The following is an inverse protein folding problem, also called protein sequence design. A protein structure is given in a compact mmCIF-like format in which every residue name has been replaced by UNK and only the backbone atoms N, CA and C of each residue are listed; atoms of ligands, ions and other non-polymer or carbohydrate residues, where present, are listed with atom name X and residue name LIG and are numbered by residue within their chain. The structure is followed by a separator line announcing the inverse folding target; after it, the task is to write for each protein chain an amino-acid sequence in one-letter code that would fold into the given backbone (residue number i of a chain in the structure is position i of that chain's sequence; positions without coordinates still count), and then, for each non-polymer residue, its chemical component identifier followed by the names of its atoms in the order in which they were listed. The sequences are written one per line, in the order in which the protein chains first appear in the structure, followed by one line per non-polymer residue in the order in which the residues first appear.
data_IF_312518517516
#
_entry.id   IF_312518517516
#
_cell.length_a   1.000
_cell.length_b   1.000
_cell.length_c   1.000
_cell.angle_alpha   90.00
_cell.angle_beta   90.00
_cell.angle_gamma   90.00
#
_symmetry.space_group_name_H-M   'P 1'
#
loop_
_entity.id
_entity.type
_entity.pdbx_description
1 polymer ?
#
# COMPACT_ATOMS: atom_id res chain seq x y z
N UNK A 1 9.62 0.05 -14.24
CA UNK A 1 9.68 1.32 -13.24
C UNK A 1 9.30 0.42 -11.66
N UNK A 2 10.03 0.68 -11.00
CA UNK A 2 9.48 0.23 -9.26
C UNK A 2 7.99 1.46 -8.51
N UNK A 3 7.65 0.50 -7.57
CA UNK A 3 6.58 1.59 -7.29
C UNK A 3 7.06 2.41 -6.76
N UNK A 4 8.34 2.84 -6.12
CA UNK A 4 8.57 4.25 -5.62
C UNK A 4 9.16 5.38 -6.64
N UNK A 5 9.96 4.99 -7.70
CA UNK A 5 9.87 5.67 -9.01
C UNK A 5 8.65 6.43 -9.70
N UNK A 6 7.27 5.00 -9.76
CA UNK A 6 6.15 5.66 -9.86
C UNK A 6 5.56 6.68 -9.32
N UNK A 7 4.95 6.64 -8.00
CA UNK A 7 5.31 7.53 -6.88
C UNK A 7 5.96 8.56 -7.30
N UNK A 8 7.69 8.84 -7.13
CA UNK A 8 7.68 10.26 -7.35
C UNK A 8 7.47 10.65 -8.70
N UNK A 9 7.37 9.58 -9.85
CA UNK A 9 7.03 10.73 -11.13
C UNK A 9 5.89 10.92 -10.82
N UNK A 10 4.57 10.61 -10.03
CA UNK A 10 3.01 10.77 -10.42
C UNK A 10 3.04 12.19 -8.97
N UNK A 11 3.44 12.12 -8.37
CA UNK A 11 4.16 13.53 -7.40
C UNK A 11 4.36 14.54 -8.38
N UNK A 12 5.27 14.67 -9.20
CA UNK A 12 5.57 16.00 -9.98
C UNK A 12 4.92 16.03 -11.14
N UNK A 13 3.93 14.95 -11.97
CA UNK A 13 3.50 15.40 -13.16
C UNK A 13 2.43 15.71 -12.91
N UNK A 14 1.60 15.18 -11.91
CA UNK A 14 0.41 15.70 -11.54
C UNK A 14 0.55 16.96 -10.63
N UNK A 15 1.72 18.10 -11.04
CA UNK A 15 1.68 19.69 -10.10
C UNK A 15 1.12 20.20 -11.52
N UNK A 16 0.37 22.02 -11.46
CA UNK A 16 -0.18 22.43 -12.21
C UNK A 16 1.28 22.89 -13.17
N UNK A 17 2.04 23.15 -12.50
CA UNK A 17 3.34 23.69 -13.25
C UNK A 17 3.99 22.42 -14.31
N UNK A 18 3.58 21.43 -14.10
CA UNK A 18 5.04 20.20 -14.96
C UNK A 18 4.93 20.39 -16.28
N UNK A 19 3.51 20.41 -16.87
CA UNK A 19 3.37 20.79 -18.15
C UNK A 19 4.52 21.72 -18.58
N UNK A 20 4.26 23.34 -18.48
CA UNK A 20 5.23 24.00 -18.48
C UNK A 20 6.52 24.16 -18.44
N UNK A 21 7.07 23.36 -17.51
CA UNK A 21 8.19 22.94 -17.30
C UNK A 21 8.63 22.08 -17.87
N UNK A 22 8.09 21.13 -18.30
CA UNK A 22 8.44 20.34 -19.32
C UNK A 22 8.91 20.66 -20.73
N UNK A 23 7.67 21.37 -20.67
CA UNK A 23 7.78 22.11 -22.08
C UNK A 23 8.95 23.25 -22.42
N UNK A 24 8.97 24.09 -21.67
CA UNK A 24 10.45 24.60 -21.25
C UNK A 24 11.56 23.88 -21.21
N UNK A 25 12.16 22.54 -20.87
CA UNK A 25 12.72 21.73 -21.28
C UNK A 25 13.00 21.13 -22.20
N UNK A 26 11.93 20.90 -22.66
CA UNK A 26 11.76 20.57 -24.71
C UNK A 26 12.50 21.73 -25.24
N UNK A 27 12.30 23.36 -25.07
CA UNK A 27 12.43 24.04 -25.89
C UNK A 27 14.10 24.75 -26.04
N UNK A 28 14.33 24.60 -24.40
CA UNK A 28 15.80 24.87 -24.65
C UNK A 28 17.07 23.41 -24.46
N UNK A 29 17.79 23.76 -25.08
CA UNK A 29 19.29 22.59 -25.11
C UNK A 29 19.71 22.61 -23.90
N UNK A 30 19.92 23.36 -22.90
CA UNK A 30 19.62 23.16 -21.68
C UNK A 30 19.41 24.92 -21.17
N UNK A 31 18.70 24.42 -19.43
CA UNK A 31 18.12 25.38 -18.77
C UNK A 31 18.73 25.25 -17.37
N UNK A 32 18.95 26.30 -16.53
CA UNK A 32 19.26 25.97 -14.94
C UNK A 32 17.91 26.48 -14.17
N UNK A 33 17.38 25.78 -13.24
CA UNK A 33 16.62 26.02 -12.36
C UNK A 33 16.33 27.40 -11.49
N UNK A 34 16.91 28.53 -11.67
CA UNK A 34 16.79 30.00 -12.27
C UNK A 34 16.19 30.15 -12.75
N UNK A 35 16.63 30.06 -14.23
CA UNK A 35 16.35 30.56 -15.54
C UNK A 35 14.62 30.46 -15.67
N UNK A 36 14.58 28.94 -15.75
CA UNK A 36 13.22 28.33 -15.26
C UNK A 36 12.23 28.79 -14.79
N UNK A 37 12.64 28.87 -13.19
CA UNK A 37 11.91 29.72 -12.32
C UNK A 37 11.26 30.72 -12.85
N UNK A 38 12.28 31.62 -13.22
CA UNK A 38 12.40 33.65 -13.55
C UNK A 38 11.31 33.23 -14.92
N UNK A 39 10.86 32.06 -15.85
CA UNK A 39 10.22 32.44 -16.67
C UNK A 39 8.90 31.61 -16.45
N UNK A 40 9.04 30.93 -15.92
CA UNK A 40 7.37 30.73 -15.17
C UNK A 40 6.77 31.01 -13.82
N UNK A 41 7.47 32.19 -13.39
CA UNK A 41 7.18 33.05 -12.29
C UNK A 41 6.76 32.09 -11.29
N UNK A 42 7.49 30.86 -10.81
CA UNK A 42 7.74 29.67 -9.86
C UNK A 42 8.68 30.18 -9.03
N UNK A 43 8.93 29.60 -7.93
CA UNK A 43 9.63 29.44 -6.34
C UNK A 43 10.93 28.60 -7.31
N UNK A 44 12.17 29.59 -7.08
CA UNK A 44 13.42 28.63 -7.33
C UNK A 44 13.47 27.00 -6.92
N UNK A 45 13.10 26.94 -5.49
CA UNK A 45 13.09 25.56 -4.84
C UNK A 45 12.28 24.71 -5.29
N UNK A 46 11.22 24.82 -5.78
CA UNK A 46 9.80 23.96 -6.83
C UNK A 46 10.59 23.86 -7.89
N UNK A 47 11.13 24.08 -8.58
CA UNK A 47 11.94 24.09 -10.19
C UNK A 47 12.81 23.25 -9.62
N UNK A 48 13.85 23.39 -8.76
CA UNK A 48 15.12 22.75 -8.14
C UNK A 48 14.65 21.35 -7.48
N UNK A 49 13.24 21.32 -6.96
CA UNK A 49 13.07 19.73 -6.37
C UNK A 49 12.66 19.19 -7.88
N UNK A 50 11.35 19.27 -8.42
CA UNK A 50 11.32 18.93 -10.31
C UNK A 50 12.05 18.53 -10.85
N UNK A 51 13.23 19.05 -11.23
CA UNK A 51 14.46 19.06 -12.06
C UNK A 51 15.20 18.19 -11.24
N UNK A 52 15.65 17.87 -10.17
CA UNK A 52 16.00 16.72 -9.46
C UNK A 52 15.66 15.36 -9.52
N UNK A 53 14.04 15.47 -9.09
CA UNK A 53 13.24 14.34 -9.14
C UNK A 53 13.15 13.29 -10.59
N UNK A 54 13.33 14.69 -11.93
CA UNK A 54 13.48 14.32 -13.09
C UNK A 54 14.58 13.61 -13.98
N UNK A 55 16.16 14.45 -12.76
CA UNK A 55 17.53 13.85 -13.45
C UNK A 55 17.41 12.16 -12.50
N UNK A 56 16.69 12.05 -11.47
CA UNK A 56 16.88 11.12 -10.26
C UNK A 56 16.19 9.71 -11.40
N UNK A 57 14.81 10.35 -12.57
CA UNK A 57 14.33 9.24 -12.68
C UNK A 57 15.14 8.82 -14.09
N UNK A 58 16.30 9.92 -14.42
CA UNK A 58 16.35 9.41 -15.44
C UNK A 58 16.13 10.45 -16.88
N UNK A 59 15.21 11.19 -16.85
CA UNK A 59 14.62 11.83 -17.60
C UNK A 59 15.11 13.11 -18.28
N UNK A 60 15.77 13.98 -17.33
CA UNK A 60 16.93 14.92 -17.43
C UNK A 60 18.55 14.09 -17.19
N UNK A 61 19.45 14.92 -18.09
CA UNK A 61 20.73 15.07 -18.01
C UNK A 61 20.86 16.84 -17.11
N UNK A 62 22.06 16.55 -16.38
CA UNK A 62 22.56 17.66 -15.45
C UNK A 62 24.20 17.63 -15.82
N UNK A 63 24.74 19.26 -15.88
CA UNK A 63 25.70 19.57 -15.98
C UNK A 63 25.93 20.83 -15.12
N UNK A 64 27.48 20.42 -14.58
CA UNK A 64 27.55 21.60 -13.26
C UNK A 64 28.27 22.67 -14.41
N UNK A 65 28.20 23.52 -14.26
CA UNK A 65 28.41 25.05 -14.76
C UNK A 65 28.82 25.89 -13.80
N UNK A 66 30.69 26.18 -14.19
CA UNK A 66 31.56 27.16 -12.86
C UNK A 66 31.52 28.41 -13.47
N UNK A 67 30.19 29.68 -12.86
CA UNK A 67 30.27 31.32 -13.22
C UNK A 67 30.45 31.73 -11.48
N UNK A 68 31.95 32.62 -11.75
CA UNK A 68 31.88 33.89 -10.85
C UNK A 68 31.77 32.93 -9.31
N UNK A 69 32.24 32.22 -9.38
CA UNK A 69 32.72 31.48 -7.75
C UNK A 69 31.29 30.55 -7.39
N UNK A 70 30.86 30.44 -7.87
CA UNK A 70 29.17 29.36 -7.32
C UNK A 70 29.37 28.81 -8.20
N UNK A 71 29.37 27.35 -8.35
CA UNK A 71 28.39 25.80 -9.29
C UNK A 71 27.30 26.28 -9.03
N UNK A 72 26.35 26.14 -10.23
CA UNK A 72 25.46 25.56 -10.67
C UNK A 72 24.54 24.39 -11.73
N UNK A 73 23.57 23.74 -11.28
CA UNK A 73 23.32 22.95 -12.35
C UNK A 73 22.49 23.56 -13.65
N UNK A 74 22.81 23.19 -14.92
CA UNK A 74 22.13 23.40 -16.20
C UNK A 74 20.98 21.79 -16.06
N UNK A 75 20.12 21.90 -16.95
CA UNK A 75 19.31 20.20 -17.26
C UNK A 75 19.31 20.57 -18.35
N UNK A 76 18.95 19.55 -19.37
CA UNK A 76 18.40 19.14 -20.83
C UNK A 76 17.74 17.47 -20.72
N UNK A 77 16.61 17.67 -21.36
CA UNK A 77 15.66 16.73 -21.71
C UNK A 77 16.22 15.89 -22.16
N UNK A 78 16.60 14.44 -21.48
CA UNK A 78 16.65 13.15 -22.21
C UNK A 78 15.97 12.43 -22.74
N UNK A 79 14.78 12.42 -23.06
CA UNK A 79 14.09 11.58 -23.51
C UNK A 79 12.61 12.48 -24.36
N UNK A 80 12.44 11.92 -25.23
CA UNK A 80 11.30 12.82 -25.90
C UNK A 80 9.40 12.16 -25.36
N UNK A 81 9.44 11.23 -24.74
CA UNK A 81 8.42 10.33 -24.36
C UNK A 81 8.78 9.44 -23.10
N UNK A 82 7.69 9.55 -21.49
CA UNK A 82 7.74 9.46 -20.72
C UNK A 82 6.20 8.18 -20.42
N UNK A 83 7.04 7.04 -20.01
CA UNK A 83 5.75 5.68 -20.26
C UNK A 83 6.32 5.54 -18.87
N UNK A 84 5.35 5.26 -17.90
CA UNK A 84 4.70 4.47 -16.76
C UNK A 84 4.42 3.09 -16.96
N UNK A 85 4.80 2.54 -16.61
CA UNK A 85 4.82 0.86 -16.51
C UNK A 85 5.11 0.45 -14.98
N UNK A 86 4.11 -0.17 -14.49
CA UNK A 86 3.66 -0.33 -12.90
C UNK A 86 3.64 -1.65 -13.12
N UNK A 87 4.49 -2.57 -12.68
CA UNK A 87 4.55 -4.23 -12.05
C UNK A 87 3.46 -4.16 -10.73
N UNK A 88 2.21 -4.62 -10.64
CA UNK A 88 1.75 -5.30 -9.73
C UNK A 88 2.11 -6.76 -9.15
N UNK A 89 2.52 -7.52 -9.87
CA UNK A 89 2.70 -9.24 -9.55
C UNK A 89 3.37 -9.19 -8.27
N UNK A 90 4.55 -8.10 -7.76
CA UNK A 90 5.06 -8.34 -6.33
C UNK A 90 3.73 -8.18 -5.19
N UNK A 91 2.92 -7.56 -5.43
CA UNK A 91 1.93 -6.55 -4.62
C UNK A 91 0.64 -7.99 -4.61
N UNK A 92 0.49 -9.05 -5.52
CA UNK A 92 -0.34 -9.76 -5.32
C UNK A 92 0.04 -11.06 -3.97
N UNK A 93 -0.65 -11.73 -3.79
CA UNK A 93 -0.84 -12.63 -2.61
C UNK A 93 -0.30 -13.79 -3.39
N UNK A 94 1.36 -14.19 -2.75
CA UNK A 94 2.02 -15.21 -2.93
C UNK A 94 0.80 -16.45 -3.47
N UNK A 95 0.99 -17.03 -4.48
CA UNK A 95 0.16 -18.12 -5.00
C UNK A 95 0.33 -19.47 -4.38
N UNK A 96 1.12 -19.43 -3.11
CA UNK A 96 1.13 -20.73 -2.39
C UNK A 96 -0.02 -20.95 -1.32
N UNK A 97 -1.15 -20.93 -1.77
CA UNK A 97 -2.17 -21.10 -0.95
C UNK A 97 -2.01 -22.29 -0.05
N UNK A 98 -1.63 -23.49 -0.30
CA UNK A 98 -1.23 -24.70 0.31
C UNK A 98 -0.83 -24.60 1.81
N UNK A 99 0.19 -23.29 2.52
CA UNK A 99 0.76 -23.67 3.42
C UNK A 99 -0.39 -22.69 4.70
N UNK A 100 -1.12 -21.96 4.38
CA UNK A 100 -1.72 -21.63 5.40
C UNK A 100 -2.94 -22.32 5.45
N UNK A 101 -3.55 -23.10 4.66
CA UNK A 101 -4.54 -23.70 4.86
C UNK A 101 -4.96 -24.77 5.92
N UNK A 102 -3.41 -25.55 5.63
CA UNK A 102 -3.34 -26.14 7.08
C UNK A 102 -3.07 -26.11 8.15
N UNK A 103 -3.04 -24.91 8.43
CA UNK A 103 -2.88 -24.37 9.64
C UNK A 103 -4.25 -24.49 10.85
N UNK A 104 -4.24 -25.28 11.71
CA UNK A 104 -5.12 -24.95 12.80
C UNK A 104 -5.58 -24.47 13.48
N UNK A 105 -6.37 -23.44 13.73
CA UNK A 105 -6.89 -22.36 14.21
C UNK A 105 -8.62 -22.33 14.96
N UNK A 106 -8.59 -21.74 16.18
CA UNK A 106 -9.58 -21.62 17.32
C UNK A 106 -9.96 -20.07 17.11
N UNK A 107 -10.59 -19.61 18.12
CA UNK A 107 -10.50 -18.74 18.85
C UNK A 107 -10.42 -18.54 20.44
N UNK A 108 -9.11 -17.54 20.33
CA UNK A 108 -8.32 -17.67 21.40
C UNK A 108 -9.08 -17.45 23.03
N UNK A 109 -9.29 -17.87 24.02
CA UNK A 109 -9.59 -17.58 25.38
C UNK A 109 -9.34 -16.34 26.03
N UNK A 110 -10.70 -15.23 26.17
CA UNK A 110 -10.01 -14.20 26.67
C UNK A 110 -9.68 -13.05 25.84
N UNK A 111 -9.90 -13.67 24.36
CA UNK A 111 -9.54 -12.56 23.56
C UNK A 111 -10.15 -11.10 23.65
N UNK A 112 -9.75 -9.98 23.73
CA UNK A 112 -10.28 -8.82 24.20
C UNK A 112 -10.85 -8.33 22.43
N UNK A 113 -11.89 -9.38 22.29
CA UNK A 113 -12.44 -9.32 21.01
C UNK A 113 -13.96 -9.58 21.27
N UNK A 114 -14.82 -9.28 20.29
CA UNK A 114 -16.09 -9.12 20.35
C UNK A 114 -16.72 -9.17 18.74
N UNK A 115 -17.59 -10.23 18.33
CA UNK A 115 -18.25 -10.33 17.06
C UNK A 115 -19.68 -9.49 17.13
N UNK A 116 -19.96 -9.12 16.05
CA UNK A 116 -20.84 -8.83 15.74
C UNK A 116 -21.76 -9.48 14.68
N UNK A 117 -22.27 -10.00 14.43
CA UNK A 117 -23.22 -11.24 13.58
C UNK A 117 -24.49 -9.98 12.64
N UNK A 118 -24.41 -10.60 11.55
CA UNK A 118 -25.18 -9.95 10.53
C UNK A 118 -26.91 -9.58 11.12
N UNK A 119 -27.92 -9.63 10.53
CA UNK A 119 -28.79 -8.98 10.65
C UNK A 119 -29.80 -10.66 10.92
N UNK A 120 -29.73 -10.89 9.92
CA UNK A 120 -29.86 -12.91 9.50
C UNK A 120 -29.42 -13.92 10.65
N UNK A 121 -28.41 -13.16 11.52
CA UNK A 121 -27.09 -14.42 12.04
C UNK A 121 -26.55 -15.06 10.96
N UNK A 122 -26.16 -14.81 10.01
CA UNK A 122 -25.97 -15.88 9.07
C UNK A 122 -24.29 -15.84 8.89
N UNK A 123 -23.76 -14.89 9.24
CA UNK A 123 -22.30 -14.52 9.57
C UNK A 123 -22.12 -13.34 9.89
N UNK A 124 -20.66 -13.50 10.66
CA UNK A 124 -19.88 -12.33 11.16
C UNK A 124 -19.83 -10.73 10.82
N UNK A 125 -20.07 -9.85 11.24
CA UNK A 125 -20.31 -8.27 9.78
C UNK A 125 -19.19 -7.53 10.33
N UNK A 126 -18.64 -7.74 11.42
CA UNK A 126 -17.43 -7.15 12.06
C UNK A 126 -16.97 -7.65 13.74
N UNK A 127 -15.46 -6.95 13.66
CA UNK A 127 -15.11 -7.39 14.81
C UNK A 127 -15.11 -6.29 15.75
N UNK A 128 -15.37 -6.06 17.14
CA UNK A 128 -14.48 -4.70 17.75
C UNK A 128 -13.43 -5.63 18.69
N UNK A 129 -12.05 -5.10 18.65
CA UNK A 129 -10.86 -5.41 19.10
C UNK A 129 -10.25 -4.55 20.10
N UNK A 130 -10.22 -4.75 21.60
CA UNK A 130 -9.71 -3.83 22.10
C UNK A 130 -8.15 -4.18 22.99
N UNK A 131 -6.83 -2.98 22.65
CA UNK A 131 -5.77 -3.58 23.03
C UNK A 131 -5.52 -2.56 23.96
N UNK A 132 -4.65 -2.52 24.61
CA UNK A 132 -4.12 -2.15 25.46
C UNK A 132 -4.09 -1.86 27.06
N UNK A 133 -4.01 -1.40 28.08
CA UNK A 133 -4.60 -1.60 29.48
C UNK A 133 -5.14 -0.09 30.11
N UNK A 134 -6.24 -0.08 30.64
CA UNK A 134 -6.45 0.67 31.30
C UNK A 134 -6.99 2.01 30.67
N UNK A 135 -6.59 3.59 30.79
CA UNK A 135 -6.46 4.41 30.21
C UNK A 135 -6.52 4.64 28.65
N UNK A 136 -5.32 3.54 28.50
CA UNK A 136 -4.37 3.44 27.06
C UNK A 136 -5.08 2.20 26.25
N UNK A 137 -6.80 1.92 26.92
CA UNK A 137 -7.30 0.79 25.83
C UNK A 137 -7.84 1.76 24.78
N UNK A 138 -7.71 1.22 23.73
CA UNK A 138 -7.80 1.62 22.50
C UNK A 138 -8.84 0.31 21.75
N UNK A 139 -9.78 1.30 21.07
CA UNK A 139 -11.35 -0.05 20.09
C UNK A 139 -10.70 0.09 18.59
N UNK A 140 -10.41 -0.81 18.09
CA UNK A 140 -10.18 -0.94 16.96
C UNK A 140 -11.43 -2.33 16.38
N UNK A 141 -11.76 -1.66 15.04
CA UNK A 141 -13.19 -2.07 14.50
C UNK A 141 -12.47 -2.77 12.93
N UNK A 142 -12.53 -3.64 12.96
CA UNK A 142 -12.94 -4.48 11.20
C UNK A 142 -13.91 -4.58 10.67
N UNK A 143 -14.19 -4.19 9.63
CA UNK A 143 -15.78 -4.66 8.96
C UNK A 143 -15.57 -6.06 7.98
N UNK A 144 -15.84 -6.76 8.08
CA UNK A 144 -15.75 -8.06 7.27
C UNK A 144 -16.26 -8.01 5.82
N UNK A 145 -15.63 -8.70 4.99
CA UNK A 145 -16.32 -9.39 3.47
C UNK A 145 -16.98 -10.22 3.87
N UNK A 146 -18.42 -10.27 3.00
CA UNK A 146 -19.46 -11.75 3.19
C UNK A 146 -18.36 -13.17 3.57
N UNK A 147 -17.34 -13.05 2.49
CA UNK A 147 -16.72 -15.00 2.75
C UNK A 147 -15.87 -14.71 4.25
N UNK A 148 -15.11 -14.01 4.67
CA UNK A 148 -14.45 -13.42 5.77
C UNK A 148 -15.44 -14.17 7.23
N UNK A 149 -16.86 -13.24 7.16
CA UNK A 149 -17.44 -13.21 8.31
C UNK A 149 -18.31 -14.64 8.31
N UNK A 150 -18.47 -15.12 7.25
CA UNK A 150 -18.95 -16.52 7.40
C UNK A 150 -18.00 -17.58 7.75
N UNK A 151 -16.43 -17.45 7.22
CA UNK A 151 -15.63 -18.09 7.77
C UNK A 151 -15.31 -18.33 9.46
N UNK A 152 -15.30 -16.92 9.98
CA UNK A 152 -15.60 -16.77 11.25
C UNK A 152 -16.46 -17.73 12.15
N UNK A 153 -17.59 -17.10 11.70
CA UNK A 153 -18.66 -18.08 12.08
C UNK A 153 -18.99 -19.23 11.97
N UNK A 154 -17.84 -19.96 11.04
CA UNK A 154 -17.59 -21.40 11.79
C UNK A 154 -16.47 -21.72 12.26
N UNK A 155 -15.59 -20.55 12.64
CA UNK A 155 -14.88 -20.97 14.09
C UNK A 155 -14.61 -21.12 15.07
N UNK A 156 -13.51 -22.39 15.47
CA UNK A 156 -13.89 -23.30 16.84
C UNK A 156 -13.83 -22.47 18.06
N UNK A 157 -14.84 -22.52 18.78
CA UNK A 157 -14.80 -21.35 20.24
C UNK A 157 -13.52 -21.87 20.83
N UNK A 158 -13.05 -21.17 21.95
CA UNK A 158 -12.50 -21.58 22.96
C UNK A 158 -12.31 -22.77 23.38
N UNK A 159 -11.14 -23.57 23.39
CA UNK A 159 -11.48 -24.81 24.03
C UNK A 159 -11.80 -26.11 23.40
N UNK A 160 -12.33 -25.56 22.52
CA UNK A 160 -12.85 -26.58 21.23
C UNK A 160 -11.28 -27.42 20.53
N UNK A 161 -10.97 -28.21 19.89
CA UNK A 161 -9.84 -28.63 18.90
C UNK A 161 -9.75 -27.69 17.69
N UNK A 162 -8.77 -26.94 17.43
CA UNK A 162 -8.47 -26.59 16.60
C UNK A 162 -8.72 -27.15 15.44
N UNK A 163 -9.24 -26.74 13.94
CA UNK A 163 -9.25 -26.98 12.83
C UNK A 163 -8.46 -26.15 11.91
N UNK A 164 -8.29 -27.32 10.56
CA UNK A 164 -7.44 -26.83 9.46
C UNK A 164 -8.19 -25.01 8.90
N UNK A 165 -7.22 -24.14 8.60
CA UNK A 165 -8.37 -23.07 7.59
C UNK A 165 -9.35 -23.35 6.82
N UNK A 166 -8.61 -24.13 5.99
CA UNK A 166 -9.22 -25.28 4.74
C UNK A 166 -10.36 -25.96 5.17
N UNK A 167 -10.51 -26.69 6.05
CA UNK A 167 -11.70 -26.92 6.86
C UNK A 167 -12.49 -26.48 7.21
N UNK A 168 -12.76 -24.94 7.75
CA UNK A 168 -13.52 -24.32 8.12
C UNK A 168 -14.08 -23.16 6.70
N UNK A 169 -13.00 -23.17 5.83
CA UNK A 169 -13.69 -22.65 4.75
C UNK A 169 -14.78 -23.70 4.00
N UNK A 170 -14.18 -24.77 4.15
CA UNK A 170 -15.49 -25.67 3.51
C UNK A 170 -16.75 -25.95 4.19
N UNK A 171 -16.18 -25.90 5.61
CA UNK A 171 -17.60 -26.08 6.13
C UNK A 171 -18.53 -24.56 6.67
N UNK A 172 -17.91 -23.55 5.89
CA UNK A 172 -18.50 -22.16 6.11
C UNK A 172 -19.16 -21.91 4.42
N UNK A 173 -18.52 -22.94 3.40
CA UNK A 173 -19.22 -22.60 1.92
C UNK A 173 -18.55 -21.55 1.13
N UNK A 174 -17.12 -21.44 1.66
CA UNK A 174 -16.36 -20.20 1.13
C UNK A 174 -15.50 -21.06 0.28
N UNK A 175 -15.96 -20.30 -1.45
CA UNK A 175 -14.85 -20.45 -1.76
C UNK A 175 -13.68 -20.78 -1.99
N UNK A 176 -12.86 -21.48 -3.09
CA UNK A 176 -10.85 -21.26 -3.03
C UNK A 176 -10.34 -20.13 -3.58
N UNK A 177 -10.96 -18.94 -4.25
CA UNK A 177 -11.11 -18.27 -4.27
C UNK A 177 -10.96 -16.80 -3.80
N UNK A 178 -11.54 -16.77 -2.65
CA UNK A 178 -11.16 -16.24 -1.20
C UNK A 178 -10.30 -16.37 -0.34
N UNK A 179 -9.53 -17.43 -0.66
CA UNK A 179 -8.18 -17.68 0.03
C UNK A 179 -7.29 -16.76 0.80
N UNK A 180 -6.70 -16.26 -0.22
CA UNK A 180 -6.22 -15.01 0.68
C UNK A 180 -6.58 -13.93 1.44
N UNK A 181 -8.00 -13.49 1.07
CA UNK A 181 -8.77 -13.04 1.64
C UNK A 181 -9.15 -13.37 3.66
N UNK A 182 -8.54 -14.88 3.20
CA UNK A 182 -9.38 -15.35 4.39
C UNK A 182 -8.02 -15.83 5.09
N UNK A 183 -6.94 -15.89 4.87
CA UNK A 183 -5.31 -16.05 5.20
C UNK A 183 -5.00 -14.52 5.56
N UNK A 184 -5.37 -13.53 5.31
CA UNK A 184 -5.26 -12.27 5.61
C UNK A 184 -6.02 -12.06 6.80
N UNK A 185 -7.46 -12.17 6.93
CA UNK A 185 -7.94 -12.04 8.57
C UNK A 185 -7.54 -12.57 9.49
N UNK A 186 -7.26 -14.13 9.18
CA UNK A 186 -6.77 -15.25 9.93
C UNK A 186 -5.06 -14.75 10.48
N UNK A 187 -4.37 -13.90 9.44
CA UNK A 187 -2.84 -13.27 9.99
C UNK A 187 -2.99 -12.11 10.80
N UNK A 188 -4.41 -11.36 10.40
CA UNK A 188 -4.29 -9.62 10.99
C UNK A 188 -5.38 -10.09 12.71
N UNK A 189 -5.63 -11.12 12.82
CA UNK A 189 -6.57 -11.85 13.99
C UNK A 189 -5.71 -12.49 15.40
N UNK A 190 -4.37 -13.50 14.17
CA UNK A 190 -3.66 -13.84 15.05
C UNK A 190 -3.08 -12.80 15.59
N UNK A 191 -2.04 -11.86 15.09
CA UNK A 191 -1.46 -10.78 15.43
C UNK A 191 -2.15 -9.87 16.40
N UNK A 192 -3.48 -9.68 16.82
CA UNK A 192 -4.20 -8.71 17.71
C UNK A 192 -4.34 -10.41 19.12
N UNK A 193 -3.83 -10.57 18.56
CA UNK A 193 -4.44 -12.14 19.68
C UNK A 193 -6.08 -13.04 19.92
N UNK A 194 -6.81 -12.75 19.03
CA UNK A 194 -8.38 -13.01 18.96
C UNK A 194 -7.87 -14.34 18.50
N UNK A 195 -6.86 -15.12 17.00
CA UNK A 195 -6.91 -16.41 17.26
C UNK A 195 -5.81 -16.92 17.81
N UNK A 196 -5.96 -17.97 17.90
CA UNK A 196 -4.73 -18.93 18.34
C UNK A 196 -4.47 -20.25 17.07
N UNK A 197 -2.71 -20.52 17.08
CA UNK A 197 -2.97 -21.83 16.19
C UNK A 197 -2.33 -23.05 17.78
N UNK A 198 -3.07 -24.36 17.16
CA UNK A 198 -2.98 -25.42 17.83
C UNK A 198 -2.27 -26.55 17.36
#
# INVERSE_FOLDING_TARGET
MDFRQAALLGTYISKEYAEDLLRLLATYASISASEAASRLNLHIKTVQDFMEAMFELGYLDREEVYEKKRPYFRYRLKVNRIVMDLDLAPLLPAENPGTGLNARVREKKNAGARFTTSRDNTYISSIAIWTGQGRDRTERRINLSIPQGRFLFHLPFPGADPLPVGAIMQKAGVDGIHTSEILDIVNALKEFGVIEEG
#
